data_IF_374976867472
#
_entry.id   IF_374976867472
#
_cell.length_a   1.000
_cell.length_b   1.000
_cell.length_c   1.000
_cell.angle_alpha   90.00
_cell.angle_beta   90.00
_cell.angle_gamma   90.00
#
_symmetry.space_group_name_H-M   'P 1'
#
loop_
_entity.id
_entity.type
_entity.pdbx_description
1 polymer ?
#
# COMPACT_ATOMS: atom_id res chain seq x y z
N UNK A 1 5.18 -10.55 -40.42
CA UNK A 1 4.96 -9.10 -39.35
C UNK A 1 4.52 -9.56 -37.90
N UNK A 2 6.20 -9.41 -37.23
CA UNK A 2 6.28 -9.94 -35.64
C UNK A 2 5.35 -8.63 -35.20
N UNK A 3 4.33 -9.12 -34.36
CA UNK A 3 3.72 -8.55 -33.19
C UNK A 3 4.89 -8.25 -32.33
N UNK A 4 5.23 -7.22 -31.67
CA UNK A 4 5.69 -6.91 -30.46
C UNK A 4 4.60 -6.74 -29.54
N UNK A 5 4.44 -7.95 -28.97
CA UNK A 5 3.52 -8.00 -27.47
C UNK A 5 4.18 -6.37 -26.53
N UNK A 6 3.20 -5.81 -26.37
CA UNK A 6 3.34 -4.42 -25.66
C UNK A 6 3.63 -4.30 -24.16
N UNK A 7 3.00 -5.78 -23.72
CA UNK A 7 2.92 -6.35 -22.55
C UNK A 7 4.66 -6.09 -21.60
N UNK A 8 5.55 -6.27 -22.67
CA UNK A 8 6.86 -6.21 -21.88
C UNK A 8 7.02 -4.70 -21.25
N UNK A 9 6.60 -3.98 -21.27
CA UNK A 9 6.86 -2.44 -20.80
C UNK A 9 5.73 -1.98 -20.24
N UNK A 10 5.57 -1.96 -19.17
CA UNK A 10 4.88 -0.94 -18.04
C UNK A 10 5.13 -0.04 -17.17
N UNK A 11 4.53 0.98 -17.63
CA UNK A 11 4.91 2.65 -17.25
C UNK A 11 4.48 2.65 -15.89
N UNK A 12 4.68 3.22 -15.06
CA UNK A 12 4.35 3.64 -13.62
C UNK A 12 4.88 5.08 -13.29
N UNK A 13 3.92 5.71 -12.60
CA UNK A 13 3.72 6.93 -12.43
C UNK A 13 4.06 7.23 -10.77
N UNK A 14 4.95 8.04 -10.00
CA UNK A 14 4.56 8.50 -8.69
C UNK A 14 4.86 9.61 -8.77
N UNK A 15 3.78 10.48 -8.25
CA UNK A 15 3.51 11.90 -8.26
C UNK A 15 4.28 12.45 -6.93
N UNK A 16 4.35 13.73 -6.94
CA UNK A 16 5.56 14.38 -6.11
C UNK A 16 4.62 14.15 -4.44
N UNK A 17 3.07 14.44 -4.61
CA UNK A 17 1.93 14.67 -3.70
C UNK A 17 1.59 13.18 -3.40
N UNK A 18 2.74 12.10 -2.89
CA UNK A 18 2.39 10.76 -2.04
C UNK A 18 2.22 11.35 -1.02
N UNK A 19 1.19 9.94 0.06
CA UNK A 19 0.86 9.90 1.01
C UNK A 19 0.45 8.51 1.23
N UNK A 20 1.23 7.71 2.06
CA UNK A 20 1.00 6.67 2.21
C UNK A 20 -0.48 6.03 3.11
N UNK A 21 -1.00 7.10 3.68
CA UNK A 21 -2.39 7.28 4.08
C UNK A 21 -3.48 7.39 2.95
N UNK A 22 -3.36 8.03 2.25
CA UNK A 22 -4.25 7.66 0.73
C UNK A 22 -3.79 6.54 0.01
N UNK A 23 -1.71 5.82 -0.19
CA UNK A 23 -2.07 4.70 -0.59
C UNK A 23 -2.52 3.12 0.47
N UNK A 24 -2.91 3.80 1.19
CA UNK A 24 -3.43 2.37 1.95
C UNK A 24 -4.91 2.60 2.08
N UNK A 25 -5.79 3.72 1.78
CA UNK A 25 -7.22 3.84 1.08
C UNK A 25 -7.96 3.32 0.29
N UNK A 26 -6.73 3.78 -1.09
CA UNK A 26 -7.14 3.54 -2.34
C UNK A 26 -6.66 1.81 -2.57
N UNK A 27 -7.65 1.52 -3.07
CA UNK A 27 -7.74 -0.08 -3.78
C UNK A 27 -6.77 -0.09 -5.37
N UNK A 28 -6.65 1.34 -5.30
CA UNK A 28 -5.96 1.75 -7.18
C UNK A 28 -4.69 1.83 -6.99
N UNK A 29 -4.27 2.40 -5.65
CA UNK A 29 -2.70 2.51 -5.34
C UNK A 29 -2.14 1.26 -5.41
N UNK A 30 -0.45 1.82 -5.50
CA UNK A 30 0.16 0.52 -5.60
C UNK A 30 0.02 -0.55 -4.60
N UNK A 31 0.11 -0.14 -3.21
CA UNK A 31 -0.27 -0.61 -1.84
C UNK A 31 -1.73 -1.21 -1.91
N UNK A 32 -2.73 -0.55 -2.65
CA UNK A 32 -4.28 -1.26 -2.10
C UNK A 32 -3.83 -2.37 -3.84
N UNK A 33 -2.81 -2.34 -4.58
CA UNK A 33 -2.88 -3.28 -5.40
C UNK A 33 -2.13 -4.93 -4.77
N UNK A 34 -1.62 -4.18 -4.18
CA UNK A 34 -0.81 -5.62 -3.07
C UNK A 34 -1.37 -5.99 -2.47
N UNK A 35 -2.30 -5.13 -1.47
CA UNK A 35 -3.27 -6.08 -0.74
C UNK A 35 -4.09 -6.86 -1.04
N UNK A 36 -4.28 -6.38 -2.31
CA UNK A 36 -5.75 -6.88 -2.85
C UNK A 36 -4.87 -8.25 -3.55
N UNK A 37 -3.86 -9.02 -3.85
CA UNK A 37 -2.94 -10.33 -3.64
C UNK A 37 -3.17 -10.64 -3.17
N UNK A 38 -3.02 -10.17 -1.76
CA UNK A 38 -2.53 -11.04 -0.33
C UNK A 38 -3.50 -12.08 -0.38
N UNK A 39 -4.33 -11.93 -0.57
CA UNK A 39 -5.98 -13.34 -0.75
C UNK A 39 -5.45 -14.79 -1.45
N UNK A 40 -4.70 -14.24 -2.95
CA UNK A 40 -4.62 -15.12 -3.62
C UNK A 40 -3.45 -15.97 -3.47
N UNK A 41 -2.55 -15.37 -2.65
CA UNK A 41 -1.02 -15.89 -1.59
C UNK A 41 -1.32 -16.80 -1.09
N UNK A 42 -2.55 -17.23 -0.19
CA UNK A 42 -3.10 -18.10 1.08
C UNK A 42 -3.63 -19.46 0.20
N UNK A 43 -3.08 -20.30 0.93
CA UNK A 43 -4.33 -21.25 0.49
C UNK A 43 -5.65 -20.93 1.08
N UNK A 44 -6.54 -21.64 0.35
CA UNK A 44 -8.02 -21.20 0.52
C UNK A 44 -8.05 -22.16 1.97
N UNK A 45 -7.54 -22.87 2.50
CA UNK A 45 -8.10 -23.30 3.75
C UNK A 45 -7.22 -22.40 5.05
N UNK A 46 -6.21 -21.76 4.84
CA UNK A 46 -5.89 -20.99 5.60
C UNK A 46 -6.55 -19.45 5.71
N UNK A 47 -7.16 -19.08 4.52
CA UNK A 47 -8.22 -18.03 4.51
C UNK A 47 -9.06 -18.28 5.43
N UNK A 48 -9.61 -19.36 5.36
CA UNK A 48 -11.28 -19.67 6.36
C UNK A 48 -10.86 -19.92 7.37
N UNK A 49 -9.75 -20.45 8.07
CA UNK A 49 -9.53 -20.69 9.27
C UNK A 49 -8.78 -18.89 9.71
N UNK A 50 -8.42 -17.84 9.37
CA UNK A 50 -7.92 -16.52 9.49
C UNK A 50 -9.28 -15.76 9.58
N UNK A 51 -10.37 -15.95 8.86
CA UNK A 51 -11.67 -15.58 8.84
C UNK A 51 -12.30 -15.83 9.77
N UNK A 52 -12.05 -17.10 10.28
CA UNK A 52 -13.06 -17.49 11.00
C UNK A 52 -12.51 -17.26 12.42
N UNK A 53 -11.36 -17.06 12.96
CA UNK A 53 -10.37 -16.40 13.74
C UNK A 53 -10.72 -14.99 14.02
N UNK A 54 -10.97 -14.09 13.12
CA UNK A 54 -11.48 -12.53 12.42
C UNK A 54 -13.02 -12.65 13.61
N UNK A 55 -14.09 -13.85 12.96
CA UNK A 55 -15.00 -13.71 13.27
C UNK A 55 -15.08 -14.19 14.65
N UNK A 56 -14.74 -14.75 15.30
CA UNK A 56 -14.60 -15.27 16.99
C UNK A 56 -14.19 -13.75 17.58
N UNK A 57 -13.15 -12.85 17.34
CA UNK A 57 -12.54 -11.91 17.74
C UNK A 57 -13.80 -10.87 18.04
N UNK A 58 -14.18 -10.69 16.66
CA UNK A 58 -15.87 -10.06 16.40
C UNK A 58 -16.74 -10.20 17.40
N UNK A 59 -16.91 -11.27 17.78
CA UNK A 59 -18.09 -11.90 18.31
C UNK A 59 -17.44 -11.69 19.96
N UNK A 60 -16.64 -11.68 19.98
CA UNK A 60 -15.91 -11.48 21.57
C UNK A 60 -16.18 -9.85 21.99
N UNK A 61 -15.44 -9.62 21.27
CA UNK A 61 -15.27 -7.70 21.22
C UNK A 61 -16.50 -7.12 21.32
N UNK A 62 -17.76 -7.64 20.99
CA UNK A 62 -19.31 -7.43 21.44
C UNK A 62 -19.88 -7.74 22.56
N UNK A 63 -19.66 -8.99 23.14
CA UNK A 63 -19.74 -9.58 24.02
C UNK A 63 -19.45 -8.88 25.20
N UNK A 64 -17.94 -8.38 24.82
CA UNK A 64 -17.47 -7.85 26.04
C UNK A 64 -17.65 -5.91 26.48
N UNK A 65 -18.11 -5.43 25.45
CA UNK A 65 -18.52 -4.23 25.16
C UNK A 65 -20.08 -3.76 25.12
N UNK A 66 -20.39 -3.04 26.32
CA UNK A 66 -21.89 -2.63 26.51
C UNK A 66 -22.23 -2.01 25.27
N UNK A 67 -20.94 -0.77 24.80
CA UNK A 67 -21.60 0.16 23.88
C UNK A 67 -21.69 -0.66 22.91
N UNK A 68 -20.89 -1.68 21.94
CA UNK A 68 -20.52 -2.39 20.77
C UNK A 68 -22.26 -3.01 21.07
N UNK A 69 -22.33 -3.64 22.09
CA UNK A 69 -24.02 -4.26 22.16
C UNK A 69 -24.82 -3.25 22.26
N UNK A 70 -25.20 -2.56 22.77
CA UNK A 70 -26.17 -1.36 22.79
C UNK A 70 -26.28 -0.87 21.10
N UNK A 71 -25.05 -0.58 20.41
CA UNK A 71 -25.41 -0.65 19.38
C UNK A 71 -25.77 -1.38 18.10
N UNK A 72 -25.71 -2.79 18.07
CA UNK A 72 -26.21 -3.64 17.76
C UNK A 72 -27.26 -3.74 17.87
N UNK A 73 -28.00 -3.89 18.89
CA UNK A 73 -29.48 -3.77 19.69
C UNK A 73 -30.30 -2.61 19.32
N UNK A 74 -29.53 -1.74 19.02
CA UNK A 74 -30.27 -0.51 18.46
C UNK A 74 -30.63 -0.46 16.75
N UNK A 75 -29.62 -0.87 15.98
CA UNK A 75 -29.21 -1.07 14.56
C UNK A 75 -30.08 -2.43 14.52
N UNK A 76 -31.07 -3.22 15.35
CA UNK A 76 -32.07 -4.63 14.88
C UNK A 76 -33.17 -3.58 14.55
N UNK A 77 -33.55 -2.61 14.99
CA UNK A 77 -34.75 -1.72 14.51
C UNK A 77 -35.14 -1.63 12.46
N UNK A 78 -33.60 -2.04 11.97
CA UNK A 78 -33.38 -1.97 10.54
C UNK A 78 -34.32 -2.71 10.23
N UNK A 79 -34.35 -3.49 10.81
CA UNK A 79 -34.65 -5.74 10.18
C UNK A 79 -36.11 -5.34 10.43
N UNK A 80 -36.69 -4.47 11.13
CA UNK A 80 -38.47 -4.37 11.07
C UNK A 80 -38.80 -3.45 9.74
N UNK A 81 -37.93 -2.56 9.55
CA UNK A 81 -38.32 -1.12 8.25
C UNK A 81 -37.98 -2.06 7.13
N UNK A 82 -37.00 -2.71 6.90
CA UNK A 82 -36.84 -3.28 5.57
C UNK A 82 -37.45 -4.80 5.25
N UNK A 83 -38.49 -5.05 4.21
CA UNK A 83 -39.28 -6.31 3.84
C UNK A 83 -37.82 -7.42 3.39
N UNK A 84 -36.99 -7.28 4.14
CA UNK A 84 -36.46 -8.35 3.92
C UNK A 84 -35.38 -9.01 4.67
N UNK A 85 -35.10 -10.15 4.23
CA UNK A 85 -34.76 -11.42 5.84
C UNK A 85 -33.53 -11.13 6.09
N UNK A 86 -32.82 -9.78 6.12
CA UNK A 86 -31.66 -9.78 6.15
C UNK A 86 -31.50 -9.24 7.80
N UNK A 87 -30.45 -9.49 8.40
CA UNK A 87 -30.48 -9.19 10.04
C UNK A 87 -28.64 -8.37 9.66
N UNK A 88 -29.11 -7.34 10.57
CA UNK A 88 -27.74 -6.24 10.75
C UNK A 88 -27.07 -6.83 12.09
N UNK A 89 -25.57 -7.35 11.31
CA UNK A 89 -24.54 -7.42 12.11
C UNK A 89 -23.68 -6.34 12.43
N UNK A 90 -22.93 -5.93 13.58
CA UNK A 90 -21.73 -4.86 13.89
C UNK A 90 -20.60 -5.86 13.60
N UNK A 91 -19.34 -5.42 12.87
CA UNK A 91 -18.27 -5.70 12.61
C UNK A 91 -17.39 -5.08 13.04
N UNK A 92 -16.63 -4.74 14.46
CA UNK A 92 -15.40 -3.82 15.04
C UNK A 92 -13.86 -4.04 14.21
N UNK A 93 -13.99 -5.12 13.52
CA UNK A 93 -12.64 -5.70 12.75
C UNK A 93 -13.23 -5.99 11.60
N UNK A 94 -12.61 -5.99 10.52
CA UNK A 94 -12.44 -6.64 9.05
C UNK A 94 -12.94 -7.95 8.96
N UNK A 95 -13.95 -8.33 8.34
CA UNK A 95 -14.49 -9.27 8.56
C UNK A 95 -13.86 -10.86 7.65
N UNK A 96 -12.80 -10.34 6.46
CA UNK A 96 -12.42 -10.88 5.23
C UNK A 96 -11.03 -10.19 4.99
N UNK A 97 -10.43 -11.05 4.85
CA UNK A 97 -9.01 -10.66 4.33
C UNK A 97 -8.95 -9.82 2.94
N UNK A 98 -9.70 -10.14 2.08
CA UNK A 98 -9.36 -8.95 1.29
C UNK A 98 -9.79 -7.54 1.91
N UNK A 99 -10.42 -7.37 2.59
CA UNK A 99 -10.56 -6.02 3.04
C UNK A 99 -9.41 -5.34 4.15
N UNK A 100 -8.39 -6.32 3.80
CA UNK A 100 -7.50 -6.06 4.79
C UNK A 100 -6.75 -4.01 4.54
N UNK A 101 -6.80 -3.78 3.26
CA UNK A 101 -6.60 -2.22 2.82
C UNK A 101 -7.55 -1.11 3.70
N UNK A 102 -8.49 -1.32 4.59
CA UNK A 102 -9.54 -0.73 5.00
C UNK A 102 -8.79 -1.21 6.91
N UNK A 103 -8.34 -2.14 7.01
CA UNK A 103 -7.99 -2.64 8.45
C UNK A 103 -6.30 -2.06 9.01
N UNK A 104 -5.74 -2.30 7.58
CA UNK A 104 -3.91 -2.00 7.85
C UNK A 104 -3.71 -0.51 8.35
N UNK A 105 -2.82 -0.79 9.38
CA UNK A 105 -2.28 0.34 10.35
C UNK A 105 -0.61 0.20 9.91
N UNK A 106 -0.08 1.25 9.24
CA UNK A 106 1.30 1.05 9.49
C UNK A 106 1.82 1.89 10.73
N UNK A 107 2.58 1.30 11.16
CA UNK A 107 3.45 2.30 12.96
C UNK A 107 4.94 2.46 12.12
N UNK A 108 5.44 3.79 13.15
CA UNK A 108 6.69 3.84 13.34
C UNK A 108 7.76 4.08 14.56
N UNK A 109 8.32 3.23 15.13
CA UNK A 109 8.52 3.97 16.72
C UNK A 109 9.60 2.63 16.93
N UNK A 110 9.48 2.47 18.15
CA UNK A 110 10.15 1.52 19.12
C UNK A 110 9.24 0.89 19.45
N UNK A 111 9.50 -0.41 19.82
CA UNK A 111 8.28 -1.67 20.88
C UNK A 111 7.48 -0.53 21.17
N UNK A 112 8.12 -0.38 22.32
CA UNK A 112 7.36 0.38 23.69
C UNK A 112 6.64 1.22 22.96
N UNK A 113 7.07 2.09 21.98
CA UNK A 113 6.40 3.86 21.50
C UNK A 113 6.41 3.46 20.37
N UNK A 114 5.49 3.14 19.76
CA UNK A 114 5.23 3.47 18.11
C UNK A 114 3.85 4.37 17.56
N UNK A 115 3.73 5.06 16.86
CA UNK A 115 2.21 5.96 16.36
C UNK A 115 2.38 6.05 14.89
N UNK A 116 0.53 5.57 14.96
CA UNK A 116 0.49 5.36 13.64
C UNK A 116 0.87 6.18 12.64
N UNK A 117 0.99 6.11 11.60
CA UNK A 117 1.65 7.42 10.33
C UNK A 117 0.80 8.53 9.99
N UNK A 118 -0.46 8.81 10.62
CA UNK A 118 -1.38 9.38 11.34
C UNK A 118 -0.52 10.87 11.96
N UNK A 119 0.13 10.18 12.74
CA UNK A 119 1.34 11.59 13.87
C UNK A 119 2.13 11.52 13.33
N UNK A 120 3.14 11.18 12.69
CA UNK A 120 4.24 11.40 11.21
C UNK A 120 3.75 12.55 10.36
N UNK A 121 5.05 13.52 10.29
CA UNK A 121 5.43 14.43 9.14
C UNK A 121 4.84 13.61 7.97
N UNK A 122 4.80 14.81 6.63
CA UNK A 122 4.86 14.37 5.29
C UNK A 122 6.16 13.89 5.22
N UNK A 123 7.18 14.46 5.52
CA UNK A 123 8.34 13.45 5.27
C UNK A 123 8.97 11.59 5.66
N UNK A 124 7.90 11.60 6.18
CA UNK A 124 8.54 10.15 7.36
C UNK A 124 6.84 9.23 5.77
N UNK A 125 5.97 9.82 6.17
CA UNK A 125 4.12 9.65 4.87
C UNK A 125 4.92 9.68 3.80
N UNK A 126 5.60 10.25 3.13
CA UNK A 126 5.71 10.65 1.76
C UNK A 126 7.32 9.38 1.43
N UNK A 127 8.04 9.25 2.13
CA UNK A 127 8.59 8.06 1.74
C UNK A 127 8.52 6.94 1.72
N UNK A 128 7.29 6.40 3.29
CA UNK A 128 6.79 5.52 3.37
C UNK A 128 6.12 5.11 2.39
N UNK A 129 5.50 6.26 1.42
CA UNK A 129 4.87 5.69 -0.10
C UNK A 129 5.90 5.71 -0.93
N UNK A 130 6.62 5.72 -1.04
CA UNK A 130 8.31 4.97 -2.35
C UNK A 130 8.49 3.96 -1.60
N UNK A 131 8.90 4.01 -0.39
CA UNK A 131 8.87 2.32 0.09
C UNK A 131 8.60 1.44 -0.53
N UNK A 132 6.76 1.70 -0.43
CA UNK A 132 5.70 0.83 -0.60
C UNK A 132 5.94 0.45 -1.75
N UNK A 133 5.96 1.90 -2.61
CA UNK A 133 5.93 1.69 -4.27
C UNK A 133 7.17 0.77 -5.06
N UNK A 134 8.24 1.06 -4.46
CA UNK A 134 9.40 0.26 -3.88
C UNK A 134 8.99 -1.18 -4.46
N UNK A 135 8.65 -1.78 -3.06
CA UNK A 135 8.27 -2.98 -2.69
C UNK A 135 7.16 -3.93 -4.09
N UNK A 136 6.31 -2.73 -4.23
CA UNK A 136 5.42 -3.29 -5.76
C UNK A 136 5.68 -3.44 -6.83
N UNK A 137 7.02 -2.55 -6.99
CA UNK A 137 7.89 -2.53 -8.42
C UNK A 137 8.54 -4.09 -8.59
N UNK A 138 9.53 -4.40 -6.88
CA UNK A 138 9.99 -5.35 -6.73
C UNK A 138 9.26 -6.70 -7.29
N UNK A 139 8.08 -7.06 -6.04
CA UNK A 139 6.97 -8.20 -6.38
C UNK A 139 6.59 -8.25 -7.89
N UNK A 140 6.11 -7.34 -8.34
CA UNK A 140 5.82 -7.53 -9.71
C UNK A 140 7.21 -8.34 -10.60
N UNK A 141 8.17 -7.78 -10.54
CA UNK A 141 9.53 -7.91 -11.02
C UNK A 141 9.65 -10.03 -10.80
N UNK A 142 9.55 -9.78 -9.82
CA UNK A 142 9.67 -11.05 -8.83
C UNK A 142 8.46 -12.27 -9.45
N UNK A 143 6.98 -12.15 -10.00
CA UNK A 143 6.30 -12.52 -10.02
C UNK A 143 6.81 -13.19 -11.23
N UNK A 144 6.99 -12.47 -12.18
CA UNK A 144 7.06 -12.67 -13.58
C UNK A 144 8.49 -13.99 -13.56
N UNK A 145 8.14 -14.62 -14.29
CA UNK A 145 9.33 -15.59 -14.81
C UNK A 145 9.99 -15.48 -15.41
N UNK A 146 11.70 -15.50 -15.77
CA UNK A 146 12.80 -14.86 -16.07
C UNK A 146 12.98 -15.49 -17.88
N UNK A 147 12.18 -16.84 -17.28
CA UNK A 147 12.62 -17.48 -19.00
C UNK A 147 11.02 -17.20 -19.88
N UNK A 148 10.22 -16.79 -19.27
CA UNK A 148 8.86 -16.88 -20.61
C UNK A 148 8.57 -15.07 -21.04
N UNK A 149 8.94 -14.05 -20.50
CA UNK A 149 9.24 -12.73 -20.72
C UNK A 149 9.72 -11.99 -20.19
N UNK A 150 10.66 -11.23 -20.84
CA UNK A 150 11.34 -10.20 -21.07
C UNK A 150 10.31 -8.74 -20.38
N UNK A 151 10.51 -8.90 -18.92
CA UNK A 151 9.79 -7.60 -18.14
C UNK A 151 10.51 -6.18 -17.85
N UNK A 152 10.03 -5.53 -18.36
CA UNK A 152 11.15 -3.96 -18.45
C UNK A 152 10.26 -2.99 -17.80
N UNK A 153 10.08 -2.43 -16.44
CA UNK A 153 9.55 -1.35 -15.58
C UNK A 153 10.08 0.06 -15.92
N UNK A 154 9.40 1.14 -16.52
CA UNK A 154 9.77 2.34 -16.41
C UNK A 154 8.70 3.24 -15.79
N UNK A 155 9.65 3.69 -14.76
CA UNK A 155 9.68 4.41 -13.38
C UNK A 155 9.54 5.90 -13.70
N UNK A 156 8.21 7.02 -13.86
CA UNK A 156 9.06 8.02 -13.74
C UNK A 156 8.41 8.65 -12.07
N UNK A 157 9.26 8.82 -11.54
CA UNK A 157 9.20 9.66 -10.12
C UNK A 157 9.22 11.27 -10.20
N UNK A 158 7.99 11.82 -9.66
CA UNK A 158 8.44 13.09 -9.74
C UNK A 158 8.84 13.75 -8.19
N UNK A 159 9.65 14.90 -8.17
CA UNK A 159 10.48 15.59 -6.98
C UNK A 159 10.09 14.76 -5.66
N UNK A 160 11.34 13.49 -6.05
CA UNK A 160 11.18 12.21 -4.54
C UNK A 160 11.54 12.89 -3.29
N UNK A 161 12.28 14.15 -3.37
CA UNK A 161 12.73 14.68 -2.66
C UNK A 161 11.72 15.30 -1.60
N UNK A 162 10.83 15.48 -2.04
CA UNK A 162 9.73 16.25 -1.70
C UNK A 162 9.24 15.98 -0.18
N UNK A 163 9.65 17.43 0.86
CA UNK A 163 9.21 17.26 2.26
C UNK A 163 10.36 16.12 3.08
N UNK A 164 11.43 16.36 2.55
CA UNK A 164 12.81 15.04 2.88
C UNK A 164 13.50 16.27 3.10
N UNK A 165 14.26 15.94 4.23
CA UNK A 165 15.43 16.74 5.46
C UNK A 165 16.85 16.42 4.35
N UNK A 166 17.79 17.22 4.05
CA UNK A 166 18.96 16.73 2.67
C UNK A 166 19.78 15.81 2.87
N UNK A 167 19.53 15.02 3.93
CA UNK A 167 20.40 13.89 4.83
C UNK A 167 19.41 12.87 4.22
N UNK A 168 18.23 13.20 4.19
CA UNK A 168 17.34 12.02 4.45
C UNK A 168 17.35 11.72 2.37
N UNK A 169 17.58 12.41 1.35
CA UNK A 169 17.51 12.93 0.17
C UNK A 169 18.66 12.27 -0.41
N UNK A 170 20.00 12.28 0.04
CA UNK A 170 20.93 11.40 -0.17
C UNK A 170 20.65 9.66 -0.46
N UNK A 171 19.76 9.06 1.06
CA UNK A 171 19.44 7.68 1.01
C UNK A 171 18.53 7.71 -0.26
N UNK A 172 17.28 8.13 -0.14
CA UNK A 172 16.06 7.97 -1.24
C UNK A 172 16.85 8.19 -2.38
N UNK A 173 17.68 8.96 -3.17
CA UNK A 173 18.24 8.37 -4.10
C UNK A 173 19.21 7.05 -4.33
N UNK A 174 19.57 6.40 -3.45
CA UNK A 174 20.30 5.26 -3.34
C UNK A 174 19.55 4.32 -3.78
N UNK A 175 18.20 4.30 -2.48
CA UNK A 175 16.65 3.59 -2.34
C UNK A 175 16.26 3.33 -4.19
N UNK A 176 15.98 4.86 -4.86
CA UNK A 176 15.54 4.11 -6.08
C UNK A 176 16.72 3.76 -7.23
N UNK A 177 17.61 3.96 -7.02
CA UNK A 177 18.48 3.08 -7.88
C UNK A 177 18.38 1.62 -7.86
N UNK A 178 18.42 1.35 -6.50
CA UNK A 178 18.19 -0.02 -6.45
C UNK A 178 16.47 -0.67 -7.46
N UNK A 179 16.06 -0.17 -7.29
CA UNK A 179 15.07 -0.68 -7.91
C UNK A 179 15.12 -1.04 -9.38
N UNK A 180 14.32 -2.00 -10.10
CA UNK A 180 14.74 -2.27 -11.59
C UNK A 180 14.15 -1.70 -12.49
N UNK A 181 14.48 -1.72 -13.16
CA UNK A 181 13.72 -1.19 -14.64
C UNK A 181 14.58 0.35 -14.68
N UNK A 182 13.68 0.74 -15.89
CA UNK A 182 14.41 2.76 -15.97
C UNK A 182 13.77 3.46 -15.44
N UNK A 183 14.52 4.01 -14.95
CA UNK A 183 13.96 5.73 -13.88
C UNK A 183 14.07 7.04 -14.39
N UNK A 184 13.55 7.72 -14.94
CA UNK A 184 12.99 9.21 -15.23
C UNK A 184 12.39 9.51 -14.03
N UNK A 185 13.24 10.58 -13.12
CA UNK A 185 13.69 11.59 -12.36
C UNK A 185 13.95 13.14 -12.19
N UNK A 186 12.16 13.78 -11.97
CA UNK A 186 12.90 15.06 -12.02
C UNK A 186 12.44 15.40 -10.83
N UNK A 187 13.46 16.10 -10.39
CA UNK A 187 14.24 16.70 -9.28
C UNK A 187 14.38 18.38 -9.29
N UNK A 188 14.42 19.20 -8.07
CA UNK A 188 14.88 20.53 -7.91
C UNK A 188 15.82 20.31 -7.14
N UNK A 189 16.14 19.21 -6.17
CA UNK A 189 17.16 19.37 -4.96
C UNK A 189 18.74 19.05 -6.03
N UNK A 190 19.79 20.01 -5.21
CA UNK A 190 20.67 19.78 -6.06
C UNK A 190 21.58 18.59 -5.13
N UNK A 191 21.07 18.43 -3.64
CA UNK A 191 21.63 16.98 -3.14
C UNK A 191 21.29 15.71 -3.94
N UNK A 192 20.05 15.93 -4.22
CA UNK A 192 19.50 14.62 -5.40
C UNK A 192 20.33 14.15 -6.45
N UNK A 193 20.57 15.81 -7.18
CA UNK A 193 21.07 15.85 -8.50
C UNK A 193 22.54 15.31 -8.61
N UNK A 194 23.48 16.18 -7.62
CA UNK A 194 25.03 15.45 -6.98
C UNK A 194 25.18 14.01 -6.59
N UNK A 195 23.69 13.04 -6.57
CA UNK A 195 24.32 11.89 -6.35
C UNK A 195 24.04 11.04 -7.76
N UNK A 196 23.60 11.48 -8.99
CA UNK A 196 23.51 10.93 -10.13
C UNK A 196 24.66 11.13 -10.91
N UNK A 197 25.27 10.17 -11.71
CA UNK A 197 26.26 10.78 -12.64
C UNK A 197 25.46 11.79 -13.79
N UNK A 198 26.92 12.16 -14.31
CA UNK A 198 26.86 13.29 -15.31
C UNK A 198 26.33 12.91 -16.23
N UNK A 199 26.31 11.91 -16.53
CA UNK A 199 25.72 11.36 -18.13
C UNK A 199 24.07 11.33 -17.94
N UNK A 200 23.82 11.17 -16.56
CA UNK A 200 22.46 10.61 -16.45
C UNK A 200 22.28 12.26 -16.57
N UNK A 201 22.39 13.16 -16.17
CA UNK A 201 21.75 14.76 -15.86
C UNK A 201 21.17 14.84 -17.50
N UNK A 202 20.11 15.90 -17.55
CA UNK A 202 19.30 16.33 -18.65
C UNK A 202 18.81 17.64 -17.60
N UNK A 203 18.79 18.85 -18.40
CA UNK A 203 18.81 20.07 -17.78
C UNK A 203 17.20 20.74 -18.89
N UNK A 204 16.50 20.91 -18.33
CA UNK A 204 15.37 21.65 -18.92
C UNK A 204 15.48 22.93 -18.89
#
# INVERSE_FOLDING_TARGET
KSTIKVDYFQFHYLDAKRDIQDDLKARTSYLGKMLGDVVSNYDPKDVAELEQKISSLNAEAIEKSDVLRNIQESLKGIDATMDSSGKVYVSPFAKKLRDLNKSLTIHYGTEDSSFTMDYHGMGTRSWSSMLSFRAFVKQMCDSKNPEDEAFLPIIAIEEPEAHLHPNAQKQLYKQMNEMPGIKIISTHSPYVAACAELSELRGM
#
